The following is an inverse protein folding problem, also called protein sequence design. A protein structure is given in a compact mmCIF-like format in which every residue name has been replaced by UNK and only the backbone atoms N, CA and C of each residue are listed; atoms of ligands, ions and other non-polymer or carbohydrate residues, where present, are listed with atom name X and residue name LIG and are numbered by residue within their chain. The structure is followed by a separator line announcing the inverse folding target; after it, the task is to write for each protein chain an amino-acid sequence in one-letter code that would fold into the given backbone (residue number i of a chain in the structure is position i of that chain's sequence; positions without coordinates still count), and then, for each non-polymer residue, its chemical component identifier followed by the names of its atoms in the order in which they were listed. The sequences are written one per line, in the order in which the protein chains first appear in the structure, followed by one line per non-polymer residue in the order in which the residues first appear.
data_IF_364565517487
#
_entry.id   IF_364565517487
#
_cell.length_a   1.000
_cell.length_b   1.000
_cell.length_c   1.000
_cell.angle_alpha   90.00
_cell.angle_beta   90.00
_cell.angle_gamma   90.00
#
_symmetry.space_group_name_H-M   'P 1'
#
loop_
_entity.id
_entity.type
_entity.pdbx_description
1 polymer ?
#
# COMPACT_ATOMS: atom_id res chain seq x y z
N UNK A 1 -8.76 2.80 -34.72
CA UNK A 1 -8.90 2.06 -33.98
C UNK A 1 -8.30 3.04 -32.89
N UNK A 2 -9.38 2.87 -31.60
CA UNK A 2 -9.23 3.88 -30.51
C UNK A 2 -7.88 3.36 -29.72
N UNK A 3 -7.26 3.93 -28.94
CA UNK A 3 -6.12 3.80 -28.37
C UNK A 3 -6.18 4.58 -27.05
N UNK A 4 -6.10 3.53 -26.15
CA UNK A 4 -6.68 3.61 -24.86
C UNK A 4 -5.05 3.33 -24.23
N UNK A 5 -4.35 4.40 -23.47
CA UNK A 5 -2.95 3.78 -22.97
C UNK A 5 -3.54 4.60 -21.29
N UNK A 6 -2.90 3.07 -20.47
CA UNK A 6 -3.16 3.45 -18.79
C UNK A 6 -1.98 3.64 -18.47
N UNK A 7 -1.51 4.48 -17.48
CA UNK A 7 -0.36 4.77 -16.99
C UNK A 7 -0.57 4.35 -15.07
N UNK A 8 0.13 2.81 -14.64
CA UNK A 8 0.27 2.45 -13.43
C UNK A 8 -1.06 1.42 -13.06
N UNK A 9 -0.05 0.28 -12.71
CA UNK A 9 -0.71 -0.77 -12.88
C UNK A 9 -1.60 -1.34 -11.62
N UNK A 10 -1.68 -0.27 -10.93
CA UNK A 10 -2.12 -0.40 -9.61
C UNK A 10 -3.36 -0.94 -9.33
N UNK A 11 -4.13 -1.08 -8.42
CA UNK A 11 -5.77 -1.27 -7.64
C UNK A 11 -6.37 -1.19 -8.88
N UNK A 12 -6.66 -0.09 -9.23
CA UNK A 12 -7.70 0.73 -10.22
C UNK A 12 -7.56 0.44 -11.56
N UNK A 13 -6.02 0.59 -12.32
CA UNK A 13 -5.36 1.06 -13.64
C UNK A 13 -5.26 -0.84 -14.22
N UNK A 14 -4.85 -1.39 -13.22
CA UNK A 14 -4.95 -2.65 -13.46
C UNK A 14 -6.48 -3.57 -14.07
N UNK A 15 -7.07 -3.39 -13.13
CA UNK A 15 -8.55 -3.54 -13.22
C UNK A 15 -9.30 -3.05 -14.68
N UNK A 16 -8.81 -1.22 -14.79
CA UNK A 16 -9.40 -1.22 -15.81
C UNK A 16 -9.42 -1.61 -17.06
N UNK A 17 -7.76 -1.83 -17.14
CA UNK A 17 -6.85 -2.33 -18.21
C UNK A 17 -7.46 -3.62 -18.79
N UNK A 18 -7.83 -4.49 -17.62
CA UNK A 18 -8.17 -6.16 -17.92
C UNK A 18 -9.71 -5.78 -18.15
N UNK A 19 -10.55 -4.96 -17.83
CA UNK A 19 -12.08 -4.89 -18.63
C UNK A 19 -11.68 -4.42 -19.84
N UNK A 20 -10.95 -3.57 -19.80
CA UNK A 20 -10.95 -2.54 -21.15
C UNK A 20 -10.95 -3.49 -22.26
N UNK A 21 -9.68 -4.61 -22.24
CA UNK A 21 -8.84 -5.32 -22.91
C UNK A 21 -9.86 -6.82 -23.01
N UNK A 22 -10.50 -7.37 -22.20
CA UNK A 22 -11.50 -8.27 -22.48
C UNK A 22 -12.96 -8.16 -23.01
N UNK A 23 -13.31 -6.43 -23.21
CA UNK A 23 -14.05 -6.07 -23.66
C UNK A 23 -13.96 -5.56 -25.45
N UNK A 24 -12.80 -4.90 -25.41
CA UNK A 24 -12.26 -4.47 -26.85
C UNK A 24 -11.07 -4.76 -27.25
N UNK A 25 -9.87 -5.15 -26.74
CA UNK A 25 -9.04 -6.05 -27.38
C UNK A 25 -9.25 -7.78 -27.76
N UNK A 26 -8.22 -8.08 -28.25
CA UNK A 26 -8.51 -9.30 -28.51
C UNK A 26 -7.49 -10.74 -27.99
N UNK A 27 -7.94 -11.80 -27.52
CA UNK A 27 -6.96 -13.11 -27.33
C UNK A 27 -6.62 -13.68 -28.55
N UNK A 28 -7.32 -13.22 -29.60
CA UNK A 28 -6.99 -14.43 -30.73
C UNK A 28 -7.08 -13.65 -31.92
N UNK A 29 -5.70 -13.84 -32.25
CA UNK A 29 -4.82 -13.07 -33.98
C UNK A 29 -6.36 -13.09 -34.81
N UNK A 30 -6.99 -13.92 -34.59
CA UNK A 30 -8.14 -13.75 -35.88
C UNK A 30 -9.27 -13.33 -36.08
N UNK A 31 -9.26 -12.54 -34.36
CA UNK A 31 -10.45 -11.36 -34.37
C UNK A 31 -9.67 -9.67 -34.19
N UNK A 32 -9.84 -9.16 -34.48
CA UNK A 32 -9.16 -7.63 -34.52
C UNK A 32 -10.10 -6.76 -33.12
N UNK A 33 -9.12 -6.22 -32.95
CA UNK A 33 -9.33 -5.81 -31.43
C UNK A 33 -10.31 -4.47 -32.38
N UNK A 34 -11.74 -4.18 -31.17
CA UNK A 34 -12.25 -2.79 -31.51
C UNK A 34 -11.55 -1.17 -30.75
N UNK A 35 -10.18 -1.29 -29.75
CA UNK A 35 -9.84 -0.81 -29.60
C UNK A 35 -8.34 -1.49 -29.39
N UNK A 36 -7.45 -0.40 -29.15
CA UNK A 36 -5.93 -1.00 -28.64
C UNK A 36 -5.89 -0.62 -27.14
N UNK A 37 -5.34 -1.21 -25.84
CA UNK A 37 -5.29 -1.01 -24.55
C UNK A 37 -3.89 -1.61 -24.65
N UNK A 38 -3.18 -0.55 -23.85
CA UNK A 38 -2.09 -0.46 -23.01
C UNK A 38 -1.59 -0.05 -22.06
N UNK A 39 -1.71 -1.10 -21.06
CA UNK A 39 -1.13 -1.01 -19.28
C UNK A 39 0.48 -0.32 -19.69
N UNK A 40 0.55 0.65 -18.78
CA UNK A 40 2.16 0.98 -18.98
C UNK A 40 2.73 0.85 -17.17
N UNK A 41 3.95 0.20 -16.78
CA UNK A 41 3.96 -0.11 -15.22
C UNK A 41 5.46 0.37 -15.39
N UNK A 42 6.20 0.95 -14.43
CA UNK A 42 7.75 0.68 -13.88
C UNK A 42 8.18 -0.28 -13.36
N UNK A 43 6.89 -1.51 -13.28
CA UNK A 43 7.39 -2.90 -12.11
C UNK A 43 6.88 -3.44 -13.51
N UNK A 44 7.70 -4.86 -13.48
CA UNK A 44 6.77 -6.43 -14.63
C UNK A 44 5.63 -6.58 -13.31
N UNK A 45 5.07 -6.79 -12.28
CA UNK A 45 4.66 -7.43 -11.75
C UNK A 45 3.73 -6.57 -10.88
N UNK A 46 2.34 -7.00 -10.50
CA UNK A 46 1.22 -6.51 -9.64
C UNK A 46 1.37 -6.55 -8.06
N UNK A 47 1.72 -6.07 -7.33
CA UNK A 47 1.30 -6.51 -5.49
C UNK A 47 0.25 -5.67 -5.10
N UNK A 48 -0.67 -6.66 -4.51
CA UNK A 48 -1.67 -5.37 -3.37
C UNK A 48 -0.96 -4.52 -2.47
N UNK A 49 -0.87 -3.46 -3.07
CA UNK A 49 -0.06 -2.28 -1.83
C UNK A 49 -0.26 -2.42 -0.67
N UNK A 50 -1.98 -2.43 -0.19
CA UNK A 50 -2.11 -2.88 1.16
C UNK A 50 -1.70 -3.65 2.19
N UNK A 51 -1.25 -4.82 1.40
CA UNK A 51 -0.14 -5.95 2.32
C UNK A 51 1.02 -5.67 2.05
N UNK A 52 1.86 -4.63 1.99
CA UNK A 52 3.14 -4.31 2.09
C UNK A 52 3.64 -4.21 3.25
N UNK A 53 2.78 -4.43 4.39
CA UNK A 53 3.34 -4.51 6.08
C UNK A 53 3.26 -5.70 6.24
N UNK A 54 2.45 -7.00 5.53
CA UNK A 54 2.74 -8.38 6.15
C UNK A 54 4.21 -8.78 5.14
N UNK A 55 4.64 -8.12 3.90
CA UNK A 55 5.79 -8.37 3.21
C UNK A 55 6.97 -7.89 4.12
N UNK A 56 6.94 -6.73 4.99
CA UNK A 56 7.62 -5.85 5.38
C UNK A 56 8.02 -6.96 6.97
N UNK A 57 6.99 -7.48 7.79
CA UNK A 57 7.35 -8.08 8.81
C UNK A 57 7.19 -9.70 8.37
N UNK A 58 7.27 -10.14 7.19
CA UNK A 58 8.08 -11.44 6.75
C UNK A 58 6.87 -12.58 6.40
N UNK A 59 5.68 -11.74 7.07
CA UNK A 59 4.08 -13.30 7.48
C UNK A 59 4.00 -13.52 5.96
N UNK A 60 4.15 -12.59 4.81
CA UNK A 60 3.99 -12.74 3.57
C UNK A 60 4.86 -12.84 2.45
N UNK A 61 5.35 -13.83 1.47
CA UNK A 61 6.15 -13.71 0.26
C UNK A 61 5.56 -13.05 -0.63
N UNK A 62 6.14 -12.32 -1.12
CA UNK A 62 5.46 -11.21 -2.53
C UNK A 62 5.69 -12.22 -3.46
N UNK A 63 6.66 -12.84 -4.00
CA UNK A 63 6.95 -13.84 -5.07
C UNK A 63 5.71 -14.65 -5.23
N UNK A 64 4.60 -15.21 -3.95
CA UNK A 64 3.89 -16.19 -4.29
C UNK A 64 2.28 -14.97 -4.50
N UNK A 65 2.40 -14.12 -4.05
CA UNK A 65 1.17 -13.18 -4.65
C UNK A 65 1.19 -11.93 -5.67
N UNK A 66 2.31 -12.09 -6.09
CA UNK A 66 2.59 -11.32 -7.00
C UNK A 66 1.92 -11.50 -8.57
N UNK A 67 1.31 -10.68 -9.57
CA UNK A 67 0.47 -11.07 -10.69
C UNK A 67 1.74 -10.32 -12.18
N UNK A 68 1.92 -11.10 -12.60
CA UNK A 68 2.62 -10.84 -13.94
C UNK A 68 1.61 -10.03 -15.03
N UNK A 69 2.37 -8.80 -15.19
CA UNK A 69 1.38 -7.91 -15.78
C UNK A 69 1.62 -8.81 -17.59
N UNK A 70 2.33 -8.85 -18.48
CA UNK A 70 2.26 -9.78 -19.79
C UNK A 70 1.69 -10.99 -19.43
N UNK A 71 1.14 -11.96 -18.22
CA UNK A 71 0.05 -12.74 -18.32
C UNK A 71 -0.78 -12.37 -18.34
N UNK A 72 -1.06 -10.96 -17.72
CA UNK A 72 -2.33 -10.81 -17.96
C UNK A 72 -3.06 -10.17 -18.91
N UNK A 73 -1.99 -9.63 -19.65
CA UNK A 73 -1.88 -8.90 -21.11
C UNK A 73 -2.46 -10.07 -21.98
N UNK A 74 -1.70 -10.86 -22.03
CA UNK A 74 -2.20 -11.68 -22.67
C UNK A 74 -3.54 -12.48 -22.35
N UNK A 75 -3.95 -12.72 -21.64
CA UNK A 75 -5.23 -13.18 -21.16
C UNK A 75 -6.50 -12.57 -21.06
N UNK A 76 -6.42 -10.99 -20.93
CA UNK A 76 -7.23 -10.58 -21.58
C UNK A 76 -6.87 -9.62 -22.31
N UNK A 77 -5.97 -9.52 -23.25
CA UNK A 77 -6.46 -8.97 -24.44
C UNK A 77 -5.81 -7.64 -24.80
N UNK A 78 -4.76 -7.07 -23.67
CA UNK A 78 -4.32 -5.94 -23.61
C UNK A 78 -2.53 -5.74 -23.74
N UNK A 79 -2.29 -4.31 -23.71
CA UNK A 79 -0.52 -4.78 -24.30
C UNK A 79 0.03 -3.64 -23.12
N UNK A 80 0.92 -5.09 -22.41
CA UNK A 80 1.91 -4.31 -21.45
C UNK A 80 3.35 -3.87 -22.06
N UNK A 81 3.36 -2.78 -21.60
CA UNK A 81 4.59 -2.15 -21.38
C UNK A 81 5.74 -1.67 -19.64
N UNK A 82 6.32 -2.04 -19.67
CA UNK A 82 7.38 -1.78 -18.47
C UNK A 82 8.04 -0.34 -18.89
N UNK A 83 7.76 0.45 -18.04
CA UNK A 83 8.72 1.55 -17.93
C UNK A 83 7.69 2.90 -17.42
N UNK A 84 8.45 3.82 -16.85
CA UNK A 84 8.04 5.20 -16.14
C UNK A 84 7.47 6.28 -16.92
N UNK A 85 6.41 6.56 -16.85
CA UNK A 85 5.79 7.99 -17.46
C UNK A 85 6.62 9.35 -16.69
N UNK A 86 7.74 9.60 -17.60
CA UNK A 86 8.77 11.11 -17.40
C UNK A 86 8.16 12.09 -18.52
N UNK A 87 7.12 12.28 -19.48
CA UNK A 87 6.53 13.46 -20.05
C UNK A 87 5.08 12.78 -20.82
N UNK A 88 4.57 13.93 -21.10
CA UNK A 88 3.07 14.21 -22.30
C UNK A 88 3.32 15.46 -22.40
N UNK A 89 2.47 15.27 -24.01
CA UNK A 89 2.79 16.16 -25.09
C UNK A 89 0.79 15.83 -25.14
N UNK A 90 -0.09 16.78 -24.59
CA UNK A 90 -1.38 16.90 -25.34
C UNK A 90 -1.76 17.54 -26.19
N UNK A 91 -0.70 18.47 -27.20
CA UNK A 91 -1.17 19.35 -28.07
C UNK A 91 -0.66 17.75 -29.41
N UNK A 92 0.10 17.08 -29.09
CA UNK A 92 0.31 15.68 -29.75
C UNK A 92 -0.34 14.47 -29.47
N UNK A 93 -0.70 14.59 -28.46
CA UNK A 93 -1.65 13.20 -27.70
C UNK A 93 -0.59 12.75 -27.51
N UNK A 94 0.79 12.72 -27.25
CA UNK A 94 1.41 11.57 -27.13
C UNK A 94 2.35 11.73 -25.37
N UNK A 95 2.56 10.11 -24.84
CA UNK A 95 3.67 10.19 -23.47
C UNK A 95 4.59 10.00 -23.88
N UNK A 96 5.50 10.55 -22.79
CA UNK A 96 6.89 9.82 -22.77
C UNK A 96 7.30 8.69 -21.75
N UNK A 97 7.68 7.49 -22.15
CA UNK A 97 7.82 6.52 -21.04
C UNK A 97 9.52 6.76 -21.73
N UNK A 98 9.80 6.24 -19.90
CA UNK A 98 11.38 6.80 -19.75
C UNK A 98 12.07 5.14 -20.01
N UNK A 99 13.73 5.03 -20.12
CA UNK A 99 14.42 4.40 -20.55
C UNK A 99 14.30 3.38 -19.50
N UNK A 100 13.80 1.88 -19.84
CA UNK A 100 14.13 0.88 -18.64
C UNK A 100 15.43 0.41 -18.38
N UNK A 101 16.32 0.62 -17.58
CA UNK A 101 17.69 0.11 -17.41
C UNK A 101 17.54 -1.26 -16.33
N UNK A 102 18.27 -1.99 -16.22
CA UNK A 102 19.02 -3.21 -15.34
C UNK A 102 19.77 -2.72 -14.66
N UNK A 103 20.22 -3.05 -13.94
CA UNK A 103 21.43 -3.17 -12.35
C UNK A 103 23.05 -3.77 -13.52
N UNK A 104 22.70 -4.50 -13.83
CA UNK A 104 23.82 -5.27 -14.50
C UNK A 104 24.03 -5.46 -16.13
N UNK A 105 22.75 -5.54 -16.89
CA UNK A 105 22.91 -5.27 -18.45
C UNK A 105 22.82 -3.96 -18.71
N UNK A 106 22.33 -3.07 -17.87
CA UNK A 106 22.76 -1.24 -18.88
C UNK A 106 21.29 -0.89 -19.27
N UNK A 107 21.13 -0.20 -20.56
CA UNK A 107 19.69 0.05 -21.04
C UNK A 107 19.19 -1.08 -21.73
N UNK A 108 17.97 -1.36 -21.16
CA UNK A 108 17.72 -2.37 -21.97
C UNK A 108 16.44 -1.94 -22.94
N UNK A 109 16.09 -0.93 -22.88
CA UNK A 109 14.90 0.06 -23.46
C UNK A 109 15.34 0.90 -23.42
N UNK A 110 15.06 2.24 -24.69
CA UNK A 110 15.31 3.57 -24.77
C UNK A 110 14.34 4.29 -24.30
N UNK A 111 14.14 5.89 -24.10
CA UNK A 111 13.37 6.63 -23.99
C UNK A 111 12.29 6.48 -25.39
N UNK A 112 10.97 6.33 -25.06
CA UNK A 112 9.88 6.42 -26.64
C UNK A 112 8.72 7.04 -26.10
N UNK A 113 8.22 7.26 -27.13
CA UNK A 113 6.88 8.09 -27.14
C UNK A 113 5.81 7.04 -27.45
N UNK A 114 4.72 7.32 -27.02
CA UNK A 114 3.60 6.42 -27.43
C UNK A 114 2.35 7.22 -27.37
N UNK A 115 1.69 7.18 -28.50
CA UNK A 115 0.50 7.93 -28.75
C UNK A 115 -1.01 7.47 -28.04
N UNK A 116 -1.54 8.36 -28.13
CA UNK A 116 -2.93 8.06 -27.74
C UNK A 116 -4.13 8.43 -28.19
N UNK A 117 -5.31 7.96 -27.74
CA UNK A 117 -6.40 8.73 -28.18
C UNK A 117 -7.39 9.44 -26.54
N UNK A 118 -7.09 8.51 -25.84
CA UNK A 118 -7.52 8.77 -24.47
C UNK A 118 -6.35 7.65 -23.40
N UNK A 119 -5.68 9.12 -22.34
CA UNK A 119 -4.70 8.57 -21.43
C UNK A 119 -5.67 8.81 -20.30
N UNK A 120 -5.20 7.46 -19.40
CA UNK A 120 -5.65 7.40 -18.06
C UNK A 120 -4.56 7.26 -17.45
N UNK A 121 -4.29 8.34 -16.20
CA UNK A 121 -3.02 8.03 -15.32
C UNK A 121 -3.68 7.77 -14.07
N UNK A 122 -3.11 6.70 -13.34
CA UNK A 122 -3.77 6.00 -12.44
C UNK A 122 -2.06 5.53 -11.75
N UNK A 123 -1.44 6.44 -11.59
CA UNK A 123 0.39 6.06 -11.00
C UNK A 123 -0.03 5.79 -9.14
N UNK A 124 -0.89 5.94 -8.28
CA UNK A 124 -1.22 5.84 -7.40
C UNK A 124 -0.58 7.35 -6.12
N UNK A 125 0.02 6.98 -5.66
CA UNK A 125 0.37 7.46 -4.56
C UNK A 125 2.05 7.14 -4.18
N UNK A 126 3.28 8.38 -3.42
CA UNK A 126 4.13 8.09 -2.85
C UNK A 126 4.04 8.61 -1.11
N UNK A 127 4.98 8.15 -0.58
CA UNK A 127 5.14 8.53 0.46
C UNK A 127 5.33 10.18 1.23
N UNK A 128 4.69 10.85 1.67
CA UNK A 128 5.12 11.98 1.98
C UNK A 128 5.90 12.32 3.42
N UNK A 129 6.99 12.56 3.07
CA UNK A 129 7.91 13.38 4.42
C UNK A 129 7.62 14.82 5.26
N UNK A 130 6.64 15.58 4.55
CA UNK A 130 6.57 16.77 5.12
C UNK A 130 7.72 17.51 5.28
N UNK A 131 8.62 17.27 4.96
CA UNK A 131 9.71 18.00 4.95
C UNK A 131 10.82 18.10 5.72
N UNK A 132 10.39 16.63 6.81
CA UNK A 132 10.90 16.80 8.21
C UNK A 132 12.43 16.29 8.00
N UNK A 133 13.81 16.86 8.60
CA UNK A 133 14.98 16.70 8.53
C UNK A 133 15.44 15.05 8.75
N UNK A 134 16.03 14.59 7.74
CA UNK A 134 16.57 13.31 7.51
C UNK A 134 15.54 12.10 7.25
N UNK A 135 14.06 12.72 7.59
CA UNK A 135 13.36 11.87 7.45
C UNK A 135 13.16 10.49 6.09
N UNK A 136 13.63 11.21 5.24
CA UNK A 136 13.85 10.30 3.63
C UNK A 136 14.93 9.72 3.40
N UNK A 137 16.14 10.29 4.43
CA UNK A 137 17.87 9.40 4.34
C UNK A 137 17.48 8.24 5.04
N UNK A 138 16.93 8.47 6.54
CA UNK A 138 17.22 7.45 7.45
C UNK A 138 15.59 6.97 7.77
N UNK A 139 14.58 7.28 6.99
CA UNK A 139 13.63 5.77 7.26
C UNK A 139 13.51 5.17 6.27
N UNK A 140 12.54 4.12 6.26
CA UNK A 140 12.08 3.16 5.63
C UNK A 140 10.20 3.30 4.94
N UNK A 141 10.16 3.75 4.08
CA UNK A 141 8.72 3.88 3.22
C UNK A 141 8.01 2.60 3.09
N UNK A 142 7.08 2.06 3.35
CA UNK A 142 6.39 1.19 2.31
C UNK A 142 5.30 1.76 1.21
N UNK A 143 6.47 1.52 0.11
CA UNK A 143 5.82 2.27 -1.40
C UNK A 143 5.82 0.99 -2.23
N UNK A 144 6.97 0.31 -1.73
CA UNK A 144 7.23 -0.75 -2.94
C UNK A 144 7.63 -1.98 -2.37
N UNK A 145 7.82 -3.16 -2.95
CA UNK A 145 8.03 -4.30 -2.64
C UNK A 145 9.31 -4.13 -2.04
N UNK A 146 10.00 -3.87 -2.78
CA UNK A 146 12.17 -3.96 -2.31
C UNK A 146 12.03 -3.41 -0.94
N UNK A 147 11.73 -1.71 -0.77
CA UNK A 147 11.35 -1.27 0.91
C UNK A 147 10.82 -2.22 1.44
N UNK A 148 9.91 -2.79 1.45
CA UNK A 148 9.22 -3.87 2.52
C UNK A 148 10.18 -4.72 2.31
N UNK A 149 11.00 -5.54 1.82
CA UNK A 149 11.77 -6.80 1.65
C UNK A 149 13.51 -5.61 2.26
N UNK A 150 13.57 -5.00 2.20
CA UNK A 150 14.83 -3.96 2.65
C UNK A 150 14.65 -4.37 4.37
N UNK A 151 13.34 -3.46 4.69
CA UNK A 151 13.31 -3.27 5.93
C UNK A 151 12.83 -4.69 6.56
N UNK A 152 12.88 -5.80 6.05
CA UNK A 152 12.35 -7.36 6.68
C UNK A 152 14.27 -7.21 6.60
N UNK A 153 14.99 -7.75 5.83
CA UNK A 153 16.45 -8.18 6.18
C UNK A 153 16.89 -6.90 6.99
N UNK A 154 16.77 -6.09 6.62
CA UNK A 154 17.50 -5.22 8.47
C UNK A 154 16.96 -5.22 9.44
N UNK A 155 15.84 -5.75 9.83
CA UNK A 155 15.19 -6.15 11.03
C UNK A 155 15.90 -7.60 11.40
N UNK A 156 15.97 -8.84 10.32
CA UNK A 156 16.33 -9.51 10.43
C UNK A 156 17.89 -9.81 11.27
N UNK A 157 18.52 -9.15 10.05
CA UNK A 157 19.98 -8.96 10.65
C UNK A 157 20.19 -7.83 11.83
N UNK A 158 19.10 -7.36 12.49
CA UNK A 158 19.48 -6.86 13.70
C UNK A 158 19.00 -7.76 14.64
N UNK A 159 18.01 -8.60 14.56
CA UNK A 159 17.75 -9.60 15.52
C UNK A 159 19.17 -10.79 16.03
N UNK A 160 19.56 -10.59 14.39
CA UNK A 160 20.88 -11.86 14.96
C UNK A 160 22.03 -11.14 15.03
N UNK A 161 22.18 -10.02 14.94
CA UNK A 161 23.31 -9.14 15.88
C UNK A 161 22.49 -9.36 17.57
N UNK A 162 21.78 -9.09 17.54
CA UNK A 162 21.18 -9.02 19.01
C UNK A 162 21.35 -10.26 19.84
N UNK A 163 21.30 -11.39 19.18
CA UNK A 163 21.10 -12.71 19.62
C UNK A 163 22.59 -13.52 19.87
N UNK A 164 23.26 -13.21 19.12
CA UNK A 164 25.21 -13.10 19.11
C UNK A 164 26.23 -12.85 20.06
N UNK A 165 25.64 -11.23 20.77
CA UNK A 165 25.75 -10.48 21.46
C UNK A 165 25.02 -10.46 22.48
N UNK A 166 24.20 -11.47 22.97
CA UNK A 166 23.43 -11.88 24.14
C UNK A 166 24.47 -12.31 25.19
N UNK A 167 24.02 -11.85 26.07
CA UNK A 167 24.84 -13.03 27.24
C UNK A 167 24.06 -14.50 27.38
N UNK A 168 25.08 -15.29 28.08
CA UNK A 168 24.25 -16.41 28.18
C UNK A 168 23.24 -16.67 29.28
N UNK A 169 21.76 -17.00 28.96
CA UNK A 169 20.50 -17.36 30.14
C UNK A 169 21.50 -17.22 31.12
N UNK A 170 21.31 -16.87 32.24
CA UNK A 170 21.44 -17.10 33.49
C UNK A 170 20.85 -18.13 33.85
N UNK A 171 21.50 -19.36 34.25
CA UNK A 171 20.72 -20.51 34.70
C UNK A 171 20.13 -20.29 35.82
N UNK A 172 18.37 -20.60 36.16
CA UNK A 172 17.55 -20.29 36.47
C UNK A 172 18.35 -20.89 38.23
N UNK A 173 18.15 -19.86 39.08
CA UNK A 173 19.15 -20.37 40.52
C UNK A 173 19.61 -18.93 41.00
N UNK A 174 20.30 -17.94 40.40
CA UNK A 174 20.59 -16.85 41.00
C UNK A 174 19.96 -16.09 40.97
N UNK A 175 18.75 -15.91 41.79
CA UNK A 175 18.33 -14.79 42.51
C UNK A 175 19.00 -13.56 42.77
N UNK A 176 19.06 -12.22 41.96
CA UNK A 176 20.19 -11.42 42.52
C UNK A 176 20.27 -10.09 40.99
N UNK A 177 19.29 -10.03 40.65
CA UNK A 177 19.19 -8.20 40.41
C UNK A 177 17.95 -7.55 40.56
N UNK A 178 17.95 -6.96 41.77
CA UNK A 178 17.16 -5.83 41.98
C UNK A 178 16.40 -4.95 40.85
N UNK A 179 15.09 -5.42 40.01
CA UNK A 179 14.83 -4.47 39.09
C UNK A 179 14.46 -3.39 39.79
N UNK A 180 15.43 -2.16 39.80
CA UNK A 180 14.47 -0.90 39.99
C UNK A 180 13.39 -0.64 39.98
N UNK A 181 12.00 -0.99 40.88
CA UNK A 181 10.83 -0.85 40.24
C UNK A 181 10.48 0.68 39.66
N UNK A 182 10.43 0.73 38.07
CA UNK A 182 10.06 1.48 37.62
C UNK A 182 10.75 1.95 36.34
N UNK A 183 11.80 1.54 35.91
CA UNK A 183 12.61 1.67 34.47
C UNK A 183 12.39 0.27 34.02
N UNK A 184 11.26 0.50 32.93
CA UNK A 184 10.87 -0.17 31.46
C UNK A 184 12.72 -0.71 31.10
N UNK A 185 12.56 -2.26 30.98
CA UNK A 185 14.12 -2.10 30.31
C UNK A 185 14.54 -2.17 29.05
N UNK A 186 15.87 -1.49 28.72
CA UNK A 186 15.68 -0.94 27.19
C UNK A 186 15.86 -2.04 26.60
N UNK A 187 15.07 -1.98 25.66
CA UNK A 187 15.06 -3.18 24.66
C UNK A 187 16.10 -2.96 23.67
N UNK A 188 16.69 -4.09 23.35
CA UNK A 188 18.07 -4.52 22.44
C UNK A 188 17.89 -3.98 21.02
N UNK A 189 16.40 -4.03 20.28
CA UNK A 189 16.49 -3.59 19.32
C UNK A 189 14.84 -2.88 19.09
N UNK A 190 15.30 -1.48 18.64
CA UNK A 190 14.04 -0.51 19.18
C UNK A 190 13.85 0.40 17.14
N UNK A 191 12.21 -0.69 17.26
CA UNK A 191 12.11 -0.18 15.89
C UNK A 191 10.60 0.86 16.34
N UNK A 192 11.27 1.78 15.47
CA UNK A 192 9.92 3.29 15.13
C UNK A 192 9.19 3.10 14.05
N UNK A 193 8.00 3.64 14.44
CA UNK A 193 6.92 3.67 12.91
C UNK A 193 6.43 5.39 13.33
N UNK A 194 6.52 5.90 12.51
CA UNK A 194 5.93 6.76 12.22
C UNK A 194 5.11 7.30 11.64
N UNK A 195 3.55 7.83 12.10
CA UNK A 195 2.30 7.40 11.33
C UNK A 195 1.72 6.40 12.18
N UNK A 196 0.51 6.67 12.87
CA UNK A 196 -0.72 5.76 13.32
C UNK A 196 -1.66 5.54 12.34
N UNK A 197 -1.92 5.34 11.20
CA UNK A 197 -2.62 5.40 10.12
C UNK A 197 -2.80 3.74 9.88
N UNK A 198 -3.69 3.64 9.17
CA UNK A 198 -3.69 1.98 9.47
C UNK A 198 -2.82 0.93 8.59
N UNK A 199 -1.46 1.38 7.81
CA UNK A 199 -0.51 1.24 7.81
C UNK A 199 0.24 1.07 8.66
N UNK A 200 0.27 1.94 9.51
CA UNK A 200 1.29 1.78 10.66
C UNK A 200 0.73 1.02 12.17
N UNK A 201 -0.35 1.16 12.44
CA UNK A 201 -1.25 0.37 13.03
C UNK A 201 -0.92 -1.67 12.57
N UNK A 202 -1.50 -1.71 11.05
CA UNK A 202 -0.99 -3.24 10.92
C UNK A 202 0.56 -3.86 10.74
N UNK A 203 1.32 -2.83 10.97
CA UNK A 203 2.86 -3.18 10.84
C UNK A 203 2.96 -3.64 11.90
N UNK A 204 2.92 -2.53 13.00
CA UNK A 204 2.78 -2.46 14.34
C UNK A 204 2.88 -4.59 15.31
N UNK A 205 1.32 -4.25 14.68
CA UNK A 205 1.00 -5.38 15.07
C UNK A 205 1.38 -6.85 14.74
N UNK A 206 1.53 -6.62 13.12
CA UNK A 206 2.45 -7.60 12.62
C UNK A 206 3.84 -8.01 12.83
N UNK A 207 4.95 -7.00 13.23
CA UNK A 207 5.53 -6.80 14.13
C UNK A 207 5.83 -8.01 15.19
N UNK A 208 4.99 -7.45 16.02
CA UNK A 208 4.79 -8.15 17.49
C UNK A 208 4.52 -9.66 17.11
N UNK A 209 3.80 -10.07 16.11
CA UNK A 209 3.17 -11.24 15.55
C UNK A 209 4.80 -11.90 14.61
N UNK A 210 6.05 -11.38 13.98
CA UNK A 210 7.04 -11.89 13.86
C UNK A 210 8.34 -12.01 14.95
N UNK A 211 7.96 -11.23 15.76
CA UNK A 211 8.66 -11.28 16.87
C UNK A 211 8.63 -12.60 17.36
N UNK A 212 7.90 -12.98 17.74
CA UNK A 212 7.14 -14.24 18.37
C UNK A 212 8.09 -15.61 17.62
N UNK A 213 7.65 -15.05 16.34
CA UNK A 213 7.96 -16.47 15.86
C UNK A 213 9.49 -16.34 15.53
N UNK A 214 9.68 -15.55 15.65
CA UNK A 214 11.27 -14.90 14.89
C UNK A 214 12.43 -16.08 16.70
N UNK A 215 11.89 -15.78 17.70
CA UNK A 215 12.15 -16.43 18.73
C UNK A 215 12.53 -17.96 18.64
N UNK A 216 11.06 -18.29 18.09
CA UNK A 216 10.29 -19.63 17.87
C UNK A 216 11.57 -20.60 16.62
N UNK A 217 11.93 -19.94 15.90
CA UNK A 217 13.11 -20.16 14.97
C UNK A 217 14.47 -20.97 15.48
N UNK A 218 15.05 -20.24 16.60
CA UNK A 218 16.20 -20.55 16.60
C UNK A 218 17.40 -18.74 17.46
N UNK A 219 16.12 -17.83 17.77
CA UNK A 219 16.63 -16.79 18.37
C UNK A 219 16.65 -17.02 19.85
N UNK A 220 16.87 -17.79 20.58
CA UNK A 220 16.50 -18.55 21.72
C UNK A 220 16.56 -17.47 22.70
N UNK A 221 18.05 -16.53 22.57
CA UNK A 221 18.91 -15.41 23.53
C UNK A 221 17.46 -14.11 23.63
N UNK A 222 17.03 -14.02 22.73
CA UNK A 222 16.53 -12.85 22.64
C UNK A 222 14.63 -13.01 23.18
N UNK A 223 14.11 -12.33 24.44
CA UNK A 223 13.04 -12.31 24.53
C UNK A 223 12.08 -11.32 23.71
N UNK A 224 11.43 -11.76 22.69
CA UNK A 224 10.66 -11.28 21.66
C UNK A 224 9.97 -9.71 22.35
N UNK A 225 9.30 -10.21 23.37
CA UNK A 225 8.40 -9.02 24.64
C UNK A 225 9.17 -7.83 24.59
N UNK A 226 10.79 -8.33 25.46
CA UNK A 226 11.34 -7.53 26.16
C UNK A 226 12.52 -6.55 25.22
N UNK A 227 12.94 -7.62 24.64
CA UNK A 227 14.62 -7.17 23.55
C UNK A 227 14.04 -6.52 22.06
N UNK A 228 12.82 -6.84 21.70
CA UNK A 228 12.30 -6.38 20.22
C UNK A 228 11.24 -5.22 20.54
N UNK A 229 11.62 -4.03 20.84
CA UNK A 229 10.62 -2.81 21.47
C UNK A 229 10.27 -2.24 19.92
N UNK A 230 8.41 -2.01 20.11
CA UNK A 230 8.02 -1.12 19.15
C UNK A 230 7.51 0.11 19.39
N UNK A 231 7.66 1.00 19.02
CA UNK A 231 7.14 2.34 19.23
C UNK A 231 6.58 2.90 17.82
N UNK A 232 5.15 3.40 18.04
CA UNK A 232 4.28 3.93 16.99
C UNK A 232 4.06 5.45 18.11
N UNK A 233 4.64 6.01 16.84
CA UNK A 233 4.44 7.78 16.86
C UNK A 233 3.68 8.34 16.27
N UNK A 234 2.34 9.23 16.48
CA UNK A 234 1.76 9.94 15.96
C UNK A 234 1.37 11.55 16.57
N UNK A 235 1.46 12.24 15.41
CA UNK A 235 0.89 13.86 15.91
C UNK A 235 -0.19 14.25 16.11
N UNK A 236 -1.23 13.40 15.83
CA UNK A 236 -2.47 13.70 16.09
C UNK A 236 -2.95 13.09 17.58
N UNK A 237 -3.80 13.43 18.77
CA UNK A 237 -4.16 13.45 19.78
C UNK A 237 -4.83 11.28 19.88
N UNK A 238 -4.82 10.96 18.67
CA UNK A 238 -4.93 9.46 18.57
C UNK A 238 -4.83 8.43 17.36
N UNK A 239 -4.46 7.49 17.69
CA UNK A 239 -4.32 6.65 16.75
C UNK A 239 -5.29 6.46 15.23
N UNK A 240 -5.63 5.79 14.37
CA UNK A 240 -6.06 5.65 13.27
C UNK A 240 -7.52 6.91 13.38
N UNK A 241 -7.08 8.17 13.17
CA UNK A 241 -7.67 9.31 12.94
C UNK A 241 -8.92 9.33 12.62
N UNK A 242 -8.54 8.40 11.17
CA UNK A 242 -9.84 8.44 9.96
C UNK A 242 -11.04 7.87 10.58
N UNK A 243 -10.75 6.44 11.49
CA UNK A 243 -11.79 6.14 12.24
C UNK A 243 -12.92 6.36 12.76
N UNK A 244 -13.63 5.42 13.68
CA UNK A 244 -14.46 6.31 14.79
C UNK A 244 -13.61 5.97 16.15
N UNK A 245 -13.82 7.02 17.11
CA UNK A 245 -13.29 7.38 18.22
C UNK A 245 -13.11 6.10 18.58
N UNK A 246 -14.08 5.00 19.33
CA UNK A 246 -14.52 3.62 19.99
C UNK A 246 -13.46 2.46 19.59
N UNK A 247 -12.92 2.67 17.28
CA UNK A 247 -12.11 1.87 17.17
C UNK A 247 -10.71 2.37 17.87
N UNK A 248 -10.55 3.81 17.53
CA UNK A 248 -9.29 3.59 17.54
C UNK A 248 -8.67 3.49 19.30
N UNK A 249 -9.98 3.91 20.34
CA UNK A 249 -9.64 3.48 21.82
C UNK A 249 -9.62 1.63 21.76
N UNK A 250 -10.18 0.58 21.35
CA UNK A 250 -10.22 -0.60 21.02
C UNK A 250 -9.02 -1.08 20.82
N UNK A 251 -8.70 -0.23 19.23
CA UNK A 251 -7.27 -0.67 18.87
C UNK A 251 -5.70 -0.17 19.63
N UNK A 252 -5.89 0.67 20.36
CA UNK A 252 -4.64 1.30 21.08
C UNK A 252 -4.48 0.43 22.60
N UNK A 253 -6.17 -0.20 22.81
CA UNK A 253 -6.01 -1.11 24.45
C UNK A 253 -4.93 -2.02 23.46
N UNK A 254 -5.35 -2.97 22.54
CA UNK A 254 -4.79 -3.82 22.16
C UNK A 254 -3.45 -4.12 21.88
N UNK A 255 -2.64 -3.32 21.03
CA UNK A 255 -1.78 -3.00 20.78
C UNK A 255 -0.92 -2.66 21.83
N UNK A 256 -1.16 -1.90 23.09
CA UNK A 256 -0.91 -1.47 24.54
C UNK A 256 -0.55 -2.67 25.22
N UNK A 257 -1.69 -4.06 24.94
CA UNK A 257 -1.58 -5.33 25.22
C UNK A 257 -0.22 -6.09 24.73
N UNK A 258 -0.27 -5.63 23.28
CA UNK A 258 0.78 -6.63 22.55
C UNK A 258 2.48 -6.12 23.21
N UNK A 259 2.58 -5.34 23.81
CA UNK A 259 3.73 -4.62 24.01
C UNK A 259 4.41 -3.43 23.01
N UNK A 260 3.60 -2.94 22.19
CA UNK A 260 3.40 -1.35 21.66
C UNK A 260 3.54 -0.18 22.30
N UNK A 261 4.87 0.35 22.65
CA UNK A 261 4.52 1.81 23.08
C UNK A 261 4.00 2.98 22.07
N UNK A 262 3.01 3.32 22.29
CA UNK A 262 2.23 4.24 21.81
C UNK A 262 2.20 5.88 22.17
N UNK A 263 2.88 6.52 20.84
CA UNK A 263 3.54 8.36 21.51
C UNK A 263 2.57 9.15 20.30
N UNK A 264 1.58 9.62 20.93
CA UNK A 264 0.11 10.22 20.42
C UNK A 264 0.56 11.57 20.82
N UNK A 265 -0.09 12.69 20.12
CA UNK A 265 0.06 13.82 19.94
C UNK A 265 1.81 14.20 20.46
N UNK A 266 2.71 13.64 19.27
CA UNK A 266 3.84 13.70 19.40
C UNK A 266 4.16 13.83 17.98
N UNK A 267 4.53 14.65 17.19
CA UNK A 267 5.28 15.34 16.01
C UNK A 267 6.56 15.24 15.89
N UNK A 268 6.89 14.26 15.01
CA UNK A 268 8.65 14.22 14.26
C UNK A 268 9.33 15.38 14.32
N UNK A 269 10.05 15.78 14.24
CA UNK A 269 10.93 16.93 14.11
C UNK A 269 11.88 17.13 13.34
N UNK A 270 12.80 15.76 13.25
CA UNK A 270 14.03 15.42 12.77
C UNK A 270 14.35 13.38 13.01
N UNK A 271 14.76 13.00 11.78
CA UNK A 271 14.76 11.59 11.90
C UNK A 271 16.48 11.37 11.72
N UNK A 272 17.44 10.86 13.11
CA UNK A 272 18.70 10.18 12.53
C UNK A 272 18.76 9.22 12.59
N UNK A 273 19.59 8.58 11.85
CA UNK A 273 20.43 7.33 11.88
C UNK A 273 19.95 6.11 12.94
N UNK A 274 19.83 6.40 14.31
CA UNK A 274 19.82 5.84 15.20
C UNK A 274 18.97 6.23 16.55
N UNK A 275 17.85 7.82 15.77
CA UNK A 275 17.53 8.27 16.63
C UNK A 275 16.21 9.49 16.14
N UNK A 276 14.97 9.40 16.95
CA UNK A 276 14.14 10.46 16.28
C UNK A 276 14.06 11.54 17.86
N UNK A 277 13.74 13.23 17.01
CA UNK A 277 13.46 13.66 17.71
C UNK A 277 12.44 14.55 17.50
N UNK A 278 11.57 14.59 18.56
CA UNK A 278 10.24 15.28 18.09
C UNK A 278 10.08 16.90 18.72
N UNK A 279 9.50 17.36 18.24
CA UNK A 279 8.89 19.08 18.47
C UNK A 279 8.61 18.94 20.11
N UNK A 280 8.58 18.38 20.25
CA UNK A 280 8.02 18.46 22.56
C UNK A 280 10.03 18.35 22.72
N UNK A 281 11.09 18.11 21.85
CA UNK A 281 12.19 17.87 22.94
C UNK A 281 12.32 16.42 23.16
N UNK A 282 11.76 15.49 23.02
CA UNK A 282 12.08 13.62 23.41
C UNK A 282 12.98 13.45 22.03
N UNK A 283 13.92 12.47 22.53
CA UNK A 283 14.23 11.59 21.69
C UNK A 283 14.08 10.18 21.86
N UNK A 284 13.70 9.79 20.99
CA UNK A 284 13.17 8.45 20.97
C UNK A 284 14.81 7.71 20.37
N UNK A 285 15.60 6.16 20.72
CA UNK A 285 16.36 5.59 20.02
C UNK A 285 15.51 4.88 18.89
N UNK A 286 16.04 4.60 17.58
CA UNK A 286 15.40 3.58 17.25
C UNK A 286 16.37 3.16 16.04
N UNK A 287 16.60 1.82 16.03
CA UNK A 287 17.57 0.97 15.33
C UNK A 287 17.14 1.05 13.71
N UNK A 288 15.73 0.81 13.70
CA UNK A 288 15.09 0.81 12.68
C UNK A 288 13.60 2.24 12.34
N UNK A 289 13.69 2.68 11.57
CA UNK A 289 12.87 3.54 11.59
C UNK A 289 12.00 3.43 10.35
N UNK A 290 10.59 3.38 9.93
CA UNK A 290 9.70 2.77 9.14
C UNK A 290 8.74 4.13 9.58
N UNK A 291 8.42 4.98 8.08
CA UNK A 291 7.76 5.91 7.86
C UNK A 291 6.54 5.70 7.03
N UNK A 292 5.36 5.13 8.19
CA UNK A 292 4.12 5.18 7.39
C UNK A 292 3.00 6.72 7.82
N UNK A 293 3.58 7.92 7.80
CA UNK A 293 2.74 8.81 7.73
C UNK A 293 2.33 9.56 6.65
N UNK A 294 1.15 10.04 6.22
CA UNK A 294 0.97 10.87 5.13
C UNK A 294 1.13 9.99 3.63
N UNK A 295 0.87 10.96 2.37
CA UNK A 295 1.01 10.15 0.82
C UNK A 295 0.65 12.15 0.42
N UNK A 296 1.42 11.34 -0.62
CA UNK A 296 1.23 12.82 -1.69
C UNK A 296 1.22 12.00 -3.43
N UNK A 297 0.68 12.82 -4.12
CA UNK A 297 0.64 12.04 -5.72
C UNK A 297 2.32 12.20 -5.79
N UNK A 298 2.78 11.45 -7.24
CA UNK A 298 4.15 11.66 -7.59
C UNK A 298 4.17 12.84 -8.21
N UNK A 299 5.78 13.23 -7.87
CA UNK A 299 6.31 14.22 -8.07
C UNK A 299 6.29 14.76 -9.78
N UNK A 300 5.72 13.44 -10.70
CA UNK A 300 6.04 13.78 -12.04
C UNK A 300 4.93 14.86 -12.61
N UNK A 301 3.70 14.21 -11.66
CA UNK A 301 2.22 15.14 -11.76
C UNK A 301 2.21 16.71 -11.69
N UNK A 302 3.48 17.16 -11.05
CA UNK A 302 3.24 18.21 -10.83
C UNK A 302 3.35 19.56 -12.08
N UNK A 303 4.50 18.65 -12.72
CA UNK A 303 4.55 19.72 -14.20
C UNK A 303 4.59 18.49 -15.33
N UNK A 304 3.32 17.93 -15.75
CA UNK A 304 2.81 17.21 -16.70
C UNK A 304 1.96 17.81 -17.34
N UNK A 305 2.91 18.34 -18.42
CA UNK A 305 1.98 19.60 -19.50
C UNK A 305 1.35 20.49 -18.65
N UNK A 306 1.18 20.94 -18.01
CA UNK A 306 0.62 22.19 -17.30
C UNK A 306 -1.02 21.93 -16.95
N UNK A 307 -0.86 20.15 -16.51
CA UNK A 307 -2.37 19.91 -15.98
C UNK A 307 -2.38 20.18 -14.43
N UNK A 308 -3.22 21.06 -14.10
CA UNK A 308 -3.39 21.49 -12.59
C UNK A 308 -3.69 19.84 -11.82
N UNK A 309 -2.77 20.80 -10.49
CA UNK A 309 -2.83 19.50 -9.46
C UNK A 309 -3.14 20.71 -8.19
N UNK A 310 -3.76 19.95 -7.07
CA UNK A 310 -3.99 20.38 -5.75
C UNK A 310 -2.37 20.78 -5.18
N UNK A 311 -2.63 20.47 -3.83
CA UNK A 311 -1.56 20.89 -2.80
C UNK A 311 -0.70 19.69 -2.82
N UNK A 312 -1.14 18.53 -2.48
CA UNK A 312 -0.73 17.17 -2.38
C UNK A 312 -0.34 16.25 -4.16
N UNK A 313 -0.32 17.75 -4.93
CA UNK A 313 0.10 17.24 -6.12
C UNK A 313 -0.71 16.36 -7.02
N UNK A 314 -2.02 15.46 -6.34
CA UNK A 314 -2.81 15.44 -7.42
C UNK A 314 -3.80 15.75 -8.02
N UNK A 315 -3.56 15.56 -9.58
CA UNK A 315 -4.31 16.05 -10.57
C UNK A 315 -6.00 16.16 -10.30
N UNK A 316 -6.50 17.32 -10.52
CA UNK A 316 -8.06 18.04 -10.54
C UNK A 316 -8.32 17.17 -11.65
N UNK A 317 -9.50 16.55 -10.92
CA UNK A 317 -10.61 16.12 -12.26
C UNK A 317 -11.99 16.72 -12.04
N UNK A 318 -12.53 16.40 -12.40
CA UNK A 318 -13.86 16.44 -12.54
C UNK A 318 -14.99 15.39 -11.99
N UNK A 319 -16.06 15.25 -12.00
CA UNK A 319 -16.51 14.09 -11.52
C UNK A 319 -16.55 13.08 -12.56
N UNK A 320 -16.61 13.36 -14.03
CA UNK A 320 -16.15 12.62 -14.92
C UNK A 320 -15.25 12.05 -15.24
N UNK A 321 -14.24 12.47 -14.03
CA UNK A 321 -12.48 12.01 -13.92
C UNK A 321 -11.87 12.15 -15.09
N UNK A 322 -12.06 13.16 -15.49
CA UNK A 322 -11.47 14.17 -16.74
C UNK A 322 -10.63 14.75 -16.00
N UNK A 323 -9.24 15.53 -16.55
CA UNK A 323 -8.98 16.62 -15.99
C UNK A 323 -9.36 18.00 -16.41
N UNK A 324 -9.14 18.66 -15.33
CA UNK A 324 -10.30 20.15 -15.76
C UNK A 324 -9.91 21.00 -17.39
N UNK A 325 -8.59 20.57 -17.87
CA UNK A 325 -8.44 21.02 -18.71
C UNK A 325 -8.34 20.47 -20.43
N UNK A 326 -8.25 18.95 -20.34
CA UNK A 326 -8.26 18.02 -21.26
C UNK A 326 -9.71 17.12 -21.24
N UNK A 327 -10.23 16.88 -22.07
CA UNK A 327 -11.19 15.82 -21.99
C UNK A 327 -10.53 14.39 -22.73
N UNK A 328 -9.43 14.65 -23.31
CA UNK A 328 -8.76 12.86 -23.73
C UNK A 328 -7.91 12.61 -22.25
N UNK A 329 -7.76 13.41 -21.19
CA UNK A 329 -6.82 12.90 -20.41
C UNK A 329 -7.85 12.86 -18.77
N UNK A 330 -7.76 11.44 -18.40
CA UNK A 330 -8.30 10.78 -16.92
C UNK A 330 -7.49 10.67 -15.82
N UNK A 331 -7.92 10.47 -14.83
CA UNK A 331 -6.75 10.03 -13.72
C UNK A 331 -8.08 9.40 -12.73
N UNK A 332 -7.29 8.56 -11.76
CA UNK A 332 -8.16 8.00 -11.02
C UNK A 332 -6.90 7.30 -9.80
N UNK A 333 -7.82 6.93 -8.62
CA UNK A 333 -7.17 6.65 -8.00
C UNK A 333 -6.49 7.74 -6.74
N UNK A 334 -5.15 7.20 -6.52
CA UNK A 334 -4.68 8.08 -5.22
C UNK A 334 -4.70 9.54 -5.78
N UNK A 335 -3.73 9.46 -7.12
CA UNK A 335 -3.32 10.62 -7.72
C UNK A 335 -4.31 11.35 -8.51
N UNK A 336 -5.58 11.02 -8.28
CA UNK A 336 -6.19 12.09 -8.44
C UNK A 336 -7.26 12.82 -7.11
N UNK A 337 -7.32 13.73 -7.34
CA UNK A 337 -8.27 14.96 -6.76
C UNK A 337 -9.74 14.68 -7.34
N UNK A 338 -10.32 13.84 -7.38
CA UNK A 338 -12.00 13.83 -7.24
C UNK A 338 -12.57 14.52 -6.43
N UNK A 339 -13.40 15.52 -7.00
CA UNK A 339 -15.03 16.09 -5.87
C UNK A 339 -15.82 15.21 -5.55
N UNK A 340 -15.84 15.20 -4.35
CA UNK A 340 -16.68 14.19 -3.51
C UNK A 340 -18.32 15.27 -3.09
N UNK A 341 -19.41 14.83 -3.60
CA UNK A 341 -20.70 16.00 -3.71
C UNK A 341 -20.89 15.58 -2.28
N UNK A 342 -21.11 16.46 -1.47
CA UNK A 342 -21.69 16.96 -0.03
C UNK A 342 -20.66 16.79 1.15
N UNK A 343 -19.48 16.72 0.46
CA UNK A 343 -17.95 16.78 1.49
C UNK A 343 -17.70 17.73 1.18
N UNK A 344 -16.59 18.23 1.81
CA UNK A 344 -15.87 19.18 1.75
C UNK A 344 -14.26 19.12 1.26
N UNK A 345 -14.06 17.77 1.30
CA UNK A 345 -13.33 16.77 1.28
C UNK A 345 -13.58 15.82 -0.21
N UNK A 346 -11.87 15.96 -1.52
CA UNK A 346 -12.01 15.07 -2.09
C UNK A 346 -12.41 13.70 -1.69
N UNK A 347 -12.93 12.84 -2.75
CA UNK A 347 -12.31 11.20 -2.49
C UNK A 347 -11.24 10.83 -2.00
N UNK A 348 -11.68 10.09 -0.58
CA UNK A 348 -10.15 9.64 -0.12
C UNK A 348 -9.09 8.56 -0.96
N UNK A 349 -8.01 8.80 -1.05
CA UNK A 349 -7.05 8.36 -1.63
C UNK A 349 -7.02 6.29 -0.94
N UNK A 350 -7.86 5.56 -1.45
CA UNK A 350 -8.11 4.55 -0.64
C UNK A 350 -8.37 3.60 -2.06
N UNK A 351 -8.32 2.04 -2.26
CA UNK A 351 -8.40 1.09 -2.99
C UNK A 351 -9.46 0.78 -3.58
N UNK A 352 -10.77 0.98 -2.62
CA UNK A 352 -11.99 0.52 -2.37
C UNK A 352 -12.71 2.22 -3.26
N UNK A 353 -12.00 3.22 -3.36
CA UNK A 353 -11.94 4.49 -4.40
C UNK A 353 -11.71 3.86 -5.84
N UNK A 354 -10.00 3.55 -6.27
CA UNK A 354 -9.64 3.33 -7.24
C UNK A 354 -10.78 2.14 -7.62
N UNK A 355 -11.04 1.25 -7.45
CA UNK A 355 -12.00 -0.01 -7.96
C UNK A 355 -12.64 0.73 -8.23
N UNK A 356 -13.68 1.42 -7.54
CA UNK A 356 -15.58 2.32 -7.53
C UNK A 356 -14.88 3.07 -9.07
N UNK A 357 -13.71 3.89 -9.03
CA UNK A 357 -13.46 4.74 -10.41
C UNK A 357 -13.15 3.85 -11.66
N UNK A 358 -12.34 2.84 -11.61
CA UNK A 358 -12.12 1.86 -13.10
C UNK A 358 -13.36 1.50 -13.22
N UNK A 359 -14.12 0.71 -12.04
CA UNK A 359 -15.91 0.34 -12.75
C UNK A 359 -16.13 1.36 -13.42
N UNK A 360 -16.44 2.23 -12.86
CA UNK A 360 -17.01 3.50 -13.68
C UNK A 360 -16.27 4.16 -15.24
N UNK A 361 -15.06 4.00 -14.84
CA UNK A 361 -14.21 4.49 -16.31
C UNK A 361 -14.67 3.64 -17.48
N UNK A 362 -14.68 2.41 -16.93
CA UNK A 362 -14.91 0.97 -18.09
C UNK A 362 -16.70 1.56 -18.43
N UNK A 363 -17.50 1.75 -17.80
CA UNK A 363 -18.50 1.94 -18.69
C UNK A 363 -19.19 3.35 -19.15
N UNK A 364 -17.95 4.29 -18.53
CA UNK A 364 -17.83 5.38 -19.00
C UNK A 364 -17.21 5.53 -20.78
N UNK A 365 -15.96 4.81 -20.93
CA UNK A 365 -15.70 4.48 -22.20
C UNK A 365 -16.57 4.05 -22.82
N UNK A 366 -17.52 2.23 -22.58
CA UNK A 366 -18.36 2.02 -23.60
C UNK A 366 -19.38 2.70 -23.80
N UNK A 367 -19.93 4.11 -23.01
CA UNK A 367 -20.74 5.17 -23.65
C UNK A 367 -19.63 6.49 -24.53
N UNK A 368 -18.61 6.82 -24.55
CA UNK A 368 -18.31 7.43 -25.13
C UNK A 368 -17.75 6.92 -26.41
N UNK A 369 -17.26 5.78 -26.64
CA UNK A 369 -17.23 4.73 -27.76
C UNK A 369 -17.72 4.58 -28.80
N UNK A 370 -19.65 4.92 -28.05
CA UNK A 370 -21.03 4.97 -28.86
C UNK A 370 -21.60 6.46 -28.76
N UNK A 371 -20.54 7.44 -28.78
CA UNK A 371 -20.74 8.56 -28.75
C UNK A 371 -21.70 9.41 -28.06
N UNK A 372 -22.08 8.61 -26.61
CA UNK A 372 -22.87 9.33 -25.42
C UNK A 372 -22.47 10.08 -24.60
N UNK A 373 -22.69 10.72 -24.26
CA UNK A 373 -22.60 11.79 -23.01
C UNK A 373 -22.00 10.61 -21.51
N UNK A 374 -20.43 11.32 -21.32
CA UNK A 374 -20.34 10.77 -19.70
C UNK A 374 -21.01 10.89 -18.91
N UNK A 375 -21.04 10.11 -17.70
CA UNK A 375 -22.10 10.34 -16.34
C UNK A 375 -20.93 11.21 -15.48
N UNK A 376 -21.84 11.35 -14.47
CA UNK A 376 -20.88 11.73 -13.09
C UNK A 376 -20.58 10.70 -12.37
N UNK A 377 -19.22 10.53 -11.79
CA UNK A 377 -18.66 9.73 -10.83
C UNK A 377 -19.61 10.23 -9.42
N UNK A 378 -19.54 9.26 -8.37
CA UNK A 378 -20.21 8.90 -7.11
C UNK A 378 -19.14 8.07 -6.42
N UNK A 379 -18.59 8.81 -5.40
CA UNK A 379 -17.75 8.05 -4.40
C UNK A 379 -18.89 6.96 -3.10
N UNK A 380 -18.84 5.84 -3.07
CA UNK A 380 -19.73 5.15 -1.80
C UNK A 380 -18.63 4.85 -0.76
N UNK A 381 -18.61 5.28 0.39
CA UNK A 381 -17.93 4.58 1.45
C UNK A 381 -19.07 2.91 2.20
N UNK A 382 -17.75 2.45 1.92
CA UNK A 382 -18.24 0.77 2.25
C UNK A 382 -17.60 0.93 3.90
N UNK A 383 -16.89 1.96 4.42
CA UNK A 383 -16.10 1.73 5.19
C UNK A 383 -14.63 1.44 5.15
N UNK A 384 -13.82 1.16 6.45
CA UNK A 384 -12.94 0.88 6.51
C UNK A 384 -12.60 -0.28 7.71
N UNK A 385 -11.39 -1.48 7.22
CA UNK A 385 -11.00 -2.76 8.20
C UNK A 385 -9.49 -2.60 8.54
N UNK A 386 -8.95 -2.46 9.53
CA UNK A 386 -7.48 -2.67 9.92
C UNK A 386 -7.38 -4.07 10.04
N UNK A 387 -6.46 -4.58 9.08
CA UNK A 387 -5.71 -5.54 10.46
C UNK A 387 -4.73 -5.95 11.48
N UNK A 388 -4.80 -6.11 12.67
CA UNK A 388 -3.79 -6.43 13.57
C UNK A 388 -3.22 -7.92 13.55
N UNK A 389 -3.14 -8.56 12.51
CA UNK A 389 -2.20 -9.70 11.91
C UNK A 389 -2.96 -10.84 12.39
N UNK A 390 -2.57 -11.76 13.24
CA UNK A 390 -3.02 -13.07 14.12
C UNK A 390 -4.20 -12.48 15.52
N UNK A 391 -4.12 -11.43 15.61
CA UNK A 391 -4.88 -11.10 17.02
C UNK A 391 -5.97 -10.85 16.61
N UNK A 392 -6.70 -9.91 15.44
CA UNK A 392 -7.89 -9.43 15.58
C UNK A 392 -7.92 -8.85 14.35
N UNK A 393 -9.21 -8.13 13.57
CA UNK A 393 -9.02 -7.18 12.97
C UNK A 393 -10.54 -5.97 13.64
N UNK A 394 -9.85 -5.09 13.05
CA UNK A 394 -11.05 -3.72 13.54
C UNK A 394 -11.87 -2.89 12.28
N UNK A 395 -12.98 -2.54 12.60
CA UNK A 395 -13.19 -1.47 11.70
C UNK A 395 -14.66 -1.20 11.48
N UNK A 396 -14.82 -0.24 10.49
CA UNK A 396 -16.57 0.29 10.22
C UNK A 396 -17.14 -0.37 8.79
N UNK A 397 -18.21 -0.62 9.53
CA UNK A 397 -18.72 -0.89 8.01
C UNK A 397 -19.72 -0.53 8.11
N UNK A 398 -19.98 1.25 6.91
CA UNK A 398 -21.00 1.66 6.61
C UNK A 398 -21.79 1.39 5.51
N UNK A 399 -22.94 1.70 6.29
CA UNK A 399 -24.44 0.66 5.80
C UNK A 399 -25.52 1.32 4.33
N UNK A 400 -24.55 0.88 3.41
CA UNK A 400 -25.48 0.08 2.47
C UNK A 400 -26.84 -0.88 2.06
N UNK A 401 -25.92 -1.70 3.41
CA UNK A 401 -26.48 -3.42 3.66
C UNK A 401 -27.54 -3.24 5.01
N UNK A 402 -27.13 -2.29 5.93
CA UNK A 402 -27.53 -2.18 7.13
C UNK A 402 -28.56 -1.39 8.01
N UNK A 403 -27.81 -0.19 7.45
CA UNK A 403 -28.87 1.05 7.95
C UNK A 403 -28.08 1.85 8.81
N UNK A 404 -27.01 1.28 9.24
CA UNK A 404 -25.80 2.24 10.18
C UNK A 404 -25.09 1.82 10.24
N UNK A 405 -23.92 2.73 11.18
CA UNK A 405 -22.24 2.49 11.24
C UNK A 405 -22.57 0.99 11.79
N UNK A 406 -22.02 -0.04 11.90
CA UNK A 406 -21.67 -1.58 12.70
C UNK A 406 -20.11 -1.68 12.88
N UNK A 407 -19.68 -1.46 14.38
CA UNK A 407 -18.18 -1.93 14.42
C UNK A 407 -17.99 -3.57 14.55
N UNK A 408 -16.95 -4.02 13.43
CA UNK A 408 -17.26 -5.31 13.43
C UNK A 408 -15.75 -5.27 13.99
N UNK A 409 -15.16 -6.15 15.10
CA UNK A 409 -14.29 -6.73 15.46
C UNK A 409 -14.52 -8.38 15.44
N UNK A 410 -13.30 -8.98 15.75
CA UNK A 410 -12.62 -10.35 15.83
C UNK A 410 -12.39 -11.23 14.49
N UNK A 411 -12.67 -12.56 14.33
CA UNK A 411 -12.82 -13.12 12.87
C UNK A 411 -13.66 -12.70 12.06
N UNK A 412 -14.73 -11.78 12.77
CA UNK A 412 -15.90 -11.86 11.42
C UNK A 412 -15.02 -10.67 10.53
N UNK A 413 -14.41 -9.55 11.27
CA UNK A 413 -13.56 -8.67 10.75
C UNK A 413 -12.46 -9.06 9.66
N UNK A 414 -11.85 -9.89 10.40
CA UNK A 414 -10.44 -10.53 9.71
C UNK A 414 -10.97 -10.84 8.87
N UNK A 415 -12.02 -12.05 8.23
CA UNK A 415 -12.46 -13.16 7.30
C UNK A 415 -12.84 -11.56 6.25
N UNK A 416 -13.73 -10.75 6.99
CA UNK A 416 -13.75 -9.19 5.79
C UNK A 416 -12.58 -8.71 5.12
N UNK A 417 -11.49 -8.61 6.28
CA UNK A 417 -10.79 -7.91 5.41
C UNK A 417 -9.96 -8.94 4.43
N UNK A 418 -9.61 -10.11 4.95
CA UNK A 418 -9.00 -11.30 3.51
C UNK A 418 -10.29 -10.94 2.57
N UNK A 419 -11.12 -10.69 2.64
CA UNK A 419 -12.60 -10.61 1.16
C UNK A 419 -12.36 -10.12 0.47
N UNK A 420 -11.98 -8.38 0.64
CA UNK A 420 -11.40 -7.60 0.10
C UNK A 420 -9.86 -7.37 -0.96
N UNK A 421 -9.17 -8.71 -0.38
CA UNK A 421 -8.01 -8.87 -0.95
C UNK A 421 -9.29 -9.98 -2.29
N UNK A 422 -9.24 -10.89 -1.79
CA UNK A 422 -10.61 -11.83 -2.58
C UNK A 422 -11.26 -11.27 -3.95
N UNK A 423 -11.95 -9.88 -3.50
CA UNK A 423 -12.73 -9.38 -4.21
C UNK A 423 -11.93 -8.76 -5.63
N UNK A 424 -10.56 -8.18 -5.38
CA UNK A 424 -9.74 -7.86 -5.74
C UNK A 424 -9.21 -8.86 -7.25
N UNK A 425 -8.67 -9.34 -6.38
CA UNK A 425 -8.34 -10.92 -7.34
C UNK A 425 -9.46 -11.91 -8.12
N UNK A 426 -10.70 -11.42 -7.55
CA UNK A 426 -12.08 -12.02 -8.50
C UNK A 426 -12.11 -10.52 -9.55
N UNK A 427 -12.16 -9.83 -9.28
CA UNK A 427 -12.19 -8.67 -10.64
C UNK A 427 -11.18 -8.90 -11.63
N UNK A 428 -10.27 -9.43 -11.36
CA UNK A 428 -8.81 -9.62 -12.12
C UNK A 428 -9.41 -10.99 -12.69
N UNK A 429 -9.33 -11.67 -12.09
CA UNK A 429 -9.54 -13.27 -13.02
C UNK A 429 -10.56 -14.27 -12.91
N UNK A 430 -11.39 -13.46 -11.64
CA UNK A 430 -13.24 -14.04 -12.23
C UNK A 430 -13.33 -15.02 -10.89
N UNK A 431 -14.68 -15.17 -10.09
CA UNK A 431 -14.63 -16.11 -9.32
C UNK A 431 -14.12 -17.79 -9.32
N UNK A 432 -14.11 -18.22 -10.17
CA UNK A 432 -13.86 -19.50 -10.72
C UNK A 432 -12.21 -19.63 -9.81
N UNK A 433 -11.37 -18.99 -10.46
CA UNK A 433 -10.05 -18.72 -10.32
C UNK A 433 -9.58 -18.45 -9.32
N UNK A 434 -10.26 -17.18 -8.30
CA UNK A 434 -10.12 -17.11 -7.42
C UNK A 434 -10.47 -17.75 -6.14
N UNK A 435 -11.58 -18.58 -6.60
CA UNK A 435 -11.72 -20.08 -5.27
C UNK A 435 -11.00 -21.32 -5.87
N UNK A 436 -10.27 -21.04 -6.55
CA UNK A 436 -9.21 -22.00 -6.73
C UNK A 436 -8.00 -21.22 -6.17
N UNK A 437 -7.52 -20.55 -6.52
CA UNK A 437 -6.45 -20.01 -5.57
C UNK A 437 -6.67 -19.99 -4.05
N UNK A 438 -7.71 -19.83 -3.56
CA UNK A 438 -8.08 -19.40 -1.86
C UNK A 438 -7.37 -21.08 -2.06
N UNK A 439 -8.20 -22.07 -2.21
CA UNK A 439 -8.33 -23.21 -1.88
C UNK A 439 -6.48 -23.82 -1.90
N UNK A 440 -5.47 -23.22 -2.91
CA UNK A 440 -4.33 -23.69 -3.07
C UNK A 440 -3.58 -22.99 -1.82
N UNK A 441 -4.09 -21.89 -1.70
CA UNK A 441 -3.35 -20.99 -0.54
C UNK A 441 -3.64 -21.56 0.83
N UNK A 442 -4.58 -22.32 0.85
CA UNK A 442 -5.02 -22.76 2.24
C UNK A 442 -4.48 -24.22 2.44
N UNK A 443 -3.97 -24.67 1.20
CA UNK A 443 -3.43 -25.81 1.67
C UNK A 443 -2.12 -25.67 1.86
N UNK A 444 -1.65 -24.60 1.10
CA UNK A 444 0.00 -24.16 1.01
C UNK A 444 0.51 -23.47 2.79
N UNK A 445 -0.65 -22.93 3.21
CA UNK A 445 -0.43 -22.68 5.14
C UNK A 445 0.50 -23.90 5.28
N UNK A 446 -0.62 -24.72 5.37
CA UNK A 446 -0.39 -25.78 6.60
C UNK A 446 1.01 -26.21 6.41
N UNK A 447 2.05 -25.90 5.41
CA UNK A 447 3.31 -26.15 4.75
C UNK A 447 4.56 -25.34 4.67
N UNK A 448 3.66 -24.33 4.63
CA UNK A 448 4.54 -22.91 4.46
C UNK A 448 5.34 -22.63 6.14
N UNK A 449 6.81 -21.88 5.96
CA UNK A 449 6.89 -21.03 7.32
C UNK A 449 5.68 -19.81 7.75
N UNK A 450 5.78 -19.71 8.58
CA UNK A 450 4.81 -18.68 9.38
C UNK A 450 5.90 -16.87 9.03
N UNK A 451 6.86 -17.23 9.03
CA UNK A 451 8.08 -16.07 8.78
C UNK A 451 8.91 -16.46 7.76
N UNK A 452 9.26 -15.68 6.37
CA UNK A 452 10.04 -16.01 5.64
C UNK A 452 11.98 -15.18 6.78
N UNK A 453 12.58 -15.89 6.51
CA UNK A 453 14.04 -15.26 6.74
C UNK A 453 14.36 -15.10 6.11
N UNK A 454 14.69 -14.90 4.71
CA UNK A 454 15.63 -14.87 3.24
C UNK A 454 15.03 -14.26 2.20
#
# INVERSE_FOLDING_TARGET
MHRFIIVGGGAGGLELATRLGDRFGSTDEKTPPKAQVTLIDRNPTHIWKPLLHEVAAGSMDPFTQELEYAAQALWHGFEFQQGELVGLNRAKKTITVGPLRDEHAGELLPERELEYDTLIVAIGSTTHFFGVEGAQQNSIALDTVGQAELFRKRLIAACMRAEHFAPEPVAAGVDDAEDEPGVDPVPRIQVAIVGAGATGVELSAELRNTAQVLSAYGLHKLDPKHDIGIVLIEAGPRILPALQERVSIATAELLTKLGVKLMTSETVAQVSRDSIHTASGKMIRADLTVWAAGIKAPAILTNLDGLPTNRLGQLTVRRTLQTEIDDNVFALGDCAACPWPGNERNVPPRAQAAHQQASFLFKSFERMLQGKPLPEYTYRDFGSLVSLGHYSAVGNLMGGLIGGNMLIEGLFARFMYMSLYRLHVAALHGYARMVLDTVAHWLRRSTAPRVKLH
#
